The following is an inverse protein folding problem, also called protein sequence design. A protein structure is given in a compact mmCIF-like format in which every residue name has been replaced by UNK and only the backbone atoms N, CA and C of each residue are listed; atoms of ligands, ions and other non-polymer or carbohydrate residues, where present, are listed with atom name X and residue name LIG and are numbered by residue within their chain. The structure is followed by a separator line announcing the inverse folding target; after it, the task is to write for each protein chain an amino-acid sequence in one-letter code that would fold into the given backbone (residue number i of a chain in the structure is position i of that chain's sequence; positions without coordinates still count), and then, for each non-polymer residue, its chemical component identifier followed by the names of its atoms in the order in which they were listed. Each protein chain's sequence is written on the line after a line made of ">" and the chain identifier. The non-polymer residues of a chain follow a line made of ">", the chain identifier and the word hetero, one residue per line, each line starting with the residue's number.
data_IF_602643981978
#
_entry.id   IF_602643981978
#
_cell.length_a   1.000
_cell.length_b   1.000
_cell.length_c   1.000
_cell.angle_alpha   90.00
_cell.angle_beta   90.00
_cell.angle_gamma   90.00
#
_symmetry.space_group_name_H-M   'P 1'
#
loop_
_entity.id
_entity.type
_entity.pdbx_description
1 polymer ?
#
# COMPACT_ATOMS: atom_id res chain seq x y z
N UNK A 1 17.22 -5.62 25.69
CA UNK A 1 16.46 -6.13 24.53
C UNK A 1 17.26 -6.43 23.50
N UNK A 2 17.54 -6.88 22.76
CA UNK A 2 18.15 -6.96 21.93
C UNK A 2 17.66 -6.19 20.45
N UNK A 3 18.37 -5.62 19.89
CA UNK A 3 17.84 -4.69 18.33
C UNK A 3 17.69 -6.42 17.73
N UNK A 4 16.21 -5.72 17.06
CA UNK A 4 16.09 -6.18 15.79
C UNK A 4 16.70 -5.61 14.72
N UNK A 5 16.97 -6.52 13.84
CA UNK A 5 17.56 -6.23 12.34
C UNK A 5 16.91 -6.14 11.72
N UNK A 6 16.72 -5.10 10.75
CA UNK A 6 15.68 -4.56 9.61
C UNK A 6 16.30 -3.99 8.41
N UNK A 7 15.92 -4.64 7.64
CA UNK A 7 16.63 -4.58 5.90
C UNK A 7 15.59 -3.70 5.29
N UNK A 8 15.77 -2.60 4.55
CA UNK A 8 14.55 -2.35 3.86
C UNK A 8 15.47 -2.13 2.05
N UNK A 9 14.82 -3.08 1.64
CA UNK A 9 15.43 -3.34 0.29
C UNK A 9 14.61 -2.61 -0.86
N UNK A 10 15.56 -1.74 -1.47
CA UNK A 10 14.59 -0.64 -1.75
C UNK A 10 14.68 0.73 -1.01
N UNK A 11 15.42 1.05 -0.13
CA UNK A 11 15.68 2.09 0.73
C UNK A 11 16.12 3.20 0.31
N UNK A 12 16.93 3.49 -0.56
CA UNK A 12 16.83 4.80 -1.57
C UNK A 12 15.91 4.81 -2.59
N UNK A 13 14.70 4.38 -2.66
CA UNK A 13 13.80 4.52 -3.19
C UNK A 13 12.72 5.64 -2.32
N UNK A 14 11.61 6.57 -2.87
CA UNK A 14 10.90 7.31 -2.31
C UNK A 14 9.86 6.56 -0.97
N UNK A 15 9.22 5.68 -1.34
CA UNK A 15 8.67 5.14 0.02
C UNK A 15 9.63 4.30 0.54
N UNK A 16 10.55 3.52 0.04
CA UNK A 16 12.14 3.13 1.30
C UNK A 16 12.54 4.38 2.24
N UNK A 17 12.77 5.52 1.32
CA UNK A 17 13.49 6.82 2.72
C UNK A 17 11.97 7.29 3.21
N UNK A 18 10.83 7.34 3.19
CA UNK A 18 9.86 7.56 4.00
C UNK A 18 9.97 6.85 5.19
N UNK A 19 9.89 5.40 4.79
CA UNK A 19 9.90 4.10 6.07
C UNK A 19 11.28 4.43 6.76
N UNK A 20 12.46 4.51 6.29
CA UNK A 20 13.69 4.78 6.37
C UNK A 20 13.61 5.82 7.76
N UNK A 21 12.59 7.06 7.63
CA UNK A 21 13.14 8.50 8.15
C UNK A 21 12.03 8.03 9.50
N UNK A 22 10.89 7.46 9.65
CA UNK A 22 10.16 7.07 10.12
C UNK A 22 11.19 6.16 11.32
N UNK A 23 11.42 5.31 10.72
CA UNK A 23 12.19 4.21 11.51
C UNK A 23 13.22 4.19 12.73
N UNK A 24 13.90 5.52 11.81
CA UNK A 24 15.13 6.11 12.57
C UNK A 24 15.15 6.86 13.41
N UNK A 25 13.81 6.93 14.15
CA UNK A 25 13.33 7.84 15.40
C UNK A 25 13.32 6.16 16.65
N UNK A 26 13.01 4.87 16.07
CA UNK A 26 13.46 3.98 17.13
C UNK A 26 14.71 3.17 17.41
N UNK A 27 15.90 3.77 16.95
CA UNK A 27 17.18 3.03 16.60
C UNK A 27 17.64 2.35 17.98
N UNK A 28 16.86 2.46 19.35
CA UNK A 28 16.78 1.98 20.23
C UNK A 28 16.18 0.74 20.55
N UNK A 29 15.26 0.27 19.58
CA UNK A 29 14.25 -1.14 18.84
C UNK A 29 14.96 -1.87 17.84
N UNK A 30 15.71 -1.26 16.82
CA UNK A 30 15.81 -2.00 15.58
C UNK A 30 17.06 -1.20 15.48
N UNK A 31 18.09 -1.87 14.75
CA UNK A 31 19.07 -1.94 13.86
C UNK A 31 19.14 -1.59 12.52
N UNK A 32 19.02 -0.68 11.94
CA UNK A 32 18.65 -0.21 10.07
C UNK A 32 19.45 -0.46 9.37
N UNK A 33 19.33 -1.47 8.05
CA UNK A 33 20.03 -1.38 6.80
C UNK A 33 19.18 -0.99 5.77
N UNK A 34 19.60 -0.75 4.95
CA UNK A 34 19.25 -0.40 3.76
C UNK A 34 19.42 -1.59 2.18
N UNK A 35 18.92 -1.85 1.73
CA UNK A 35 19.85 -2.08 0.05
C UNK A 35 19.06 -1.60 -1.09
N UNK A 36 19.99 -1.39 -1.80
CA UNK A 36 19.89 -1.22 -3.53
C UNK A 36 20.91 -1.50 -4.53
N UNK A 37 20.39 -1.17 -5.55
CA UNK A 37 21.44 -1.29 -6.75
C UNK A 37 22.81 -0.51 -7.08
N UNK A 38 22.20 0.47 -6.85
CA UNK A 38 23.53 1.65 -6.78
C UNK A 38 23.73 2.42 -5.44
N UNK A 39 24.89 2.60 -4.91
CA UNK A 39 25.69 2.77 -4.03
C UNK A 39 25.34 4.06 -3.77
N UNK A 40 24.85 4.21 -2.21
CA UNK A 40 24.94 6.34 -1.95
C UNK A 40 25.77 6.17 -0.48
N UNK A 41 26.45 6.67 -0.14
CA UNK A 41 26.87 7.47 0.89
C UNK A 41 25.97 8.55 2.28
N UNK A 42 24.83 9.24 1.38
CA UNK A 42 23.73 9.82 2.02
C UNK A 42 23.53 9.34 3.30
N UNK A 43 23.93 8.02 3.49
CA UNK A 43 22.70 7.57 4.40
C UNK A 43 23.52 6.36 5.92
N UNK A 44 24.97 6.80 5.67
CA UNK A 44 25.62 6.24 6.90
C UNK A 44 25.68 6.35 8.08
N UNK A 45 25.51 7.78 8.28
CA UNK A 45 24.94 8.23 9.84
C UNK A 45 23.57 7.86 10.36
N UNK A 46 22.76 7.55 9.01
CA UNK A 46 20.65 6.52 9.64
C UNK A 46 21.01 5.35 9.67
N UNK A 47 21.66 4.41 8.37
CA UNK A 47 21.56 3.36 7.81
C UNK A 47 22.73 2.07 7.41
N UNK A 48 22.83 1.31 7.88
CA UNK A 48 24.23 0.22 6.61
C UNK A 48 23.64 0.28 5.25
N UNK A 49 24.97 0.57 4.52
CA UNK A 49 24.14 1.03 2.88
C UNK A 49 24.96 -0.57 2.48
N UNK A 50 23.86 -1.90 1.65
CA UNK A 50 24.13 -3.11 1.12
C UNK A 50 24.07 -2.90 -0.07
N UNK A 51 24.84 -2.84 -0.94
CA UNK A 51 24.50 -2.83 -2.54
C UNK A 51 24.22 -4.56 -2.84
N UNK A 52 22.63 -4.84 -3.28
CA UNK A 52 21.93 -5.48 -3.84
C UNK A 52 21.60 -5.34 -4.93
N UNK A 53 21.35 -6.73 -5.81
CA UNK A 53 20.37 -6.55 -6.78
C UNK A 53 19.59 -7.75 -6.18
N UNK A 54 17.95 -7.36 -6.04
CA UNK A 54 17.24 -8.12 -5.63
C UNK A 54 16.63 -9.08 -6.96
N UNK A 55 17.38 -9.55 -7.79
CA UNK A 55 17.53 -10.81 -8.75
C UNK A 55 18.75 -11.56 -9.12
N UNK A 56 19.44 -11.13 -8.03
CA UNK A 56 20.46 -11.77 -7.81
C UNK A 56 20.27 -13.04 -6.27
N UNK A 57 19.83 -14.26 -6.84
CA UNK A 57 19.09 -14.88 -5.67
C UNK A 57 19.87 -15.42 -4.99
N UNK A 58 21.32 -16.06 -5.54
CA UNK A 58 22.27 -16.26 -4.07
C UNK A 58 22.59 -14.82 -3.33
N UNK A 59 23.36 -13.94 -3.67
CA UNK A 59 23.48 -12.71 -3.01
C UNK A 59 22.25 -12.43 -1.90
N UNK A 60 21.39 -12.42 -2.40
CA UNK A 60 19.49 -12.38 -1.67
C UNK A 60 19.44 -13.07 -0.54
N UNK A 61 19.71 -14.66 -1.15
CA UNK A 61 19.49 -15.37 -0.07
C UNK A 61 20.34 -15.43 1.52
N UNK A 62 21.81 -14.92 0.80
CA UNK A 62 22.60 -15.27 2.10
C UNK A 62 22.79 -13.31 2.60
N UNK A 63 22.27 -12.26 2.72
CA UNK A 63 22.27 -11.12 3.19
C UNK A 63 21.14 -11.31 3.96
N UNK A 64 19.58 -11.71 3.46
CA UNK A 64 18.29 -11.70 3.98
C UNK A 64 18.27 -12.74 5.34
N UNK A 65 19.09 -13.92 5.48
CA UNK A 65 19.27 -14.59 6.50
C UNK A 65 20.26 -14.26 7.84
N UNK A 66 20.53 -12.67 7.77
CA UNK A 66 21.36 -12.06 8.89
C UNK A 66 20.39 -10.93 9.58
N UNK A 67 19.31 -11.03 8.51
CA UNK A 67 18.02 -9.80 9.57
C UNK A 67 16.77 -10.74 9.85
N UNK A 68 16.54 -9.55 10.58
CA UNK A 68 15.27 -10.56 11.74
C UNK A 68 13.45 -10.00 10.95
N UNK A 69 13.83 -8.81 10.47
CA UNK A 69 12.79 -8.08 9.63
C UNK A 69 13.57 -7.96 8.39
N UNK A 70 12.64 -8.30 7.00
CA UNK A 70 13.04 -7.87 5.84
C UNK A 70 11.47 -6.68 5.02
N UNK A 71 12.05 -5.73 4.74
CA UNK A 71 10.75 -4.73 4.29
C UNK A 71 11.00 -4.36 2.72
N UNK A 72 9.97 -4.86 2.17
CA UNK A 72 10.48 -4.65 0.73
C UNK A 72 9.52 -3.25 -0.03
N UNK A 73 10.39 -2.41 -0.29
CA UNK A 73 10.11 -1.24 -0.67
C UNK A 73 10.45 -0.61 -2.32
N UNK A 74 11.24 -1.79 -2.76
CA UNK A 74 11.77 -1.55 -3.90
C UNK A 74 10.26 -2.21 -5.15
N UNK A 75 10.37 -1.82 -6.27
CA UNK A 75 9.39 -1.76 -7.36
C UNK A 75 9.94 -1.78 -8.75
N UNK A 76 8.77 -1.70 -9.64
CA UNK A 76 7.65 -2.39 -9.65
C UNK A 76 7.08 -3.77 -9.21
N UNK A 77 6.59 -3.94 -8.51
CA UNK A 77 6.15 -5.36 -7.80
C UNK A 77 5.91 -6.60 -8.61
N UNK A 78 5.49 -5.69 -9.86
CA UNK A 78 4.90 -7.05 -10.84
C UNK A 78 6.13 -7.59 -11.65
N UNK A 79 7.21 -7.13 -11.29
CA UNK A 79 8.60 -7.80 -11.88
C UNK A 79 9.42 -8.16 -10.49
N UNK A 80 8.53 -7.97 -9.27
CA UNK A 80 9.55 -8.64 -8.05
C UNK A 80 9.60 -10.51 -8.21
N UNK A 81 10.50 -11.30 -8.25
CA UNK A 81 10.14 -12.56 -7.80
C UNK A 81 9.92 -13.29 -6.99
N UNK A 82 9.22 -14.36 -6.52
CA UNK A 82 8.85 -14.63 -5.20
C UNK A 82 9.51 -15.30 -4.49
N UNK A 83 11.26 -15.64 -5.52
CA UNK A 83 12.46 -16.21 -4.15
C UNK A 83 12.39 -15.57 -2.87
N UNK A 84 12.47 -13.86 -3.15
CA UNK A 84 12.38 -13.32 -1.69
C UNK A 84 11.37 -13.55 -0.64
N UNK A 85 9.93 -13.90 -0.68
CA UNK A 85 9.41 -14.40 -0.08
C UNK A 85 9.69 -16.11 -0.19
N UNK A 86 10.02 -16.70 0.01
CA UNK A 86 10.33 -18.40 -0.10
C UNK A 86 11.37 -18.11 0.80
N UNK A 87 12.96 -17.40 0.46
CA UNK A 87 13.76 -17.66 1.52
C UNK A 87 13.00 -17.40 3.07
N UNK A 88 12.18 -16.12 2.98
CA UNK A 88 11.98 -15.79 3.82
C UNK A 88 10.80 -16.45 4.88
N UNK A 89 10.02 -17.52 3.70
CA UNK A 89 9.13 -18.64 4.69
C UNK A 89 10.05 -19.68 5.17
N UNK A 90 10.70 -20.31 4.23
CA UNK A 90 12.00 -20.71 5.10
C UNK A 90 12.72 -20.77 6.33
N UNK A 91 12.73 -19.37 5.98
CA UNK A 91 13.23 -18.82 7.45
C UNK A 91 12.98 -18.13 8.26
N UNK A 92 13.24 -18.09 9.59
CA UNK A 92 12.86 -17.43 10.88
C UNK A 92 12.16 -16.13 10.51
N UNK A 93 12.27 -14.80 9.67
CA UNK A 93 11.70 -14.00 8.64
C UNK A 93 11.10 -13.37 8.62
N UNK A 94 10.55 -12.91 8.94
CA UNK A 94 9.07 -11.41 9.13
C UNK A 94 9.56 -10.70 8.02
N UNK A 95 8.93 -10.81 6.86
CA UNK A 95 8.96 -10.10 5.58
C UNK A 95 7.86 -9.27 5.13
N UNK A 96 7.96 -7.56 4.87
CA UNK A 96 6.95 -6.68 5.20
C UNK A 96 7.10 -6.45 3.71
N UNK A 97 5.86 -6.16 3.16
CA UNK A 97 6.02 -5.14 1.61
C UNK A 97 4.93 -4.23 1.74
N UNK A 98 5.03 -3.38 0.64
CA UNK A 98 3.76 -2.46 0.19
C UNK A 98 3.61 -2.31 -1.01
N UNK A 99 3.36 -3.39 -1.20
CA UNK A 99 2.62 -4.26 -2.87
C UNK A 99 1.22 -3.45 -2.91
N UNK A 100 1.37 -3.06 -3.86
CA UNK A 100 0.18 -2.25 -4.84
C UNK A 100 -0.39 -2.89 -5.94
N UNK A 101 0.18 -3.92 -6.36
CA UNK A 101 0.21 -4.37 -7.58
C UNK A 101 -1.08 -5.59 -7.31
N UNK A 102 -1.70 -6.01 -8.06
CA UNK A 102 -3.17 -6.86 -8.19
C UNK A 102 -2.69 -8.27 -8.14
N UNK A 103 -1.67 -8.23 -9.85
CA UNK A 103 -0.84 -9.35 -10.12
C UNK A 103 -0.15 -9.97 -9.01
N UNK A 104 0.77 -9.00 -8.76
CA UNK A 104 1.58 -9.52 -7.96
C UNK A 104 0.90 -10.17 -6.66
N UNK A 105 -0.15 -9.67 -6.01
CA UNK A 105 -0.84 -10.39 -5.02
C UNK A 105 -1.61 -11.53 -5.15
N UNK A 106 -2.15 -11.71 -6.31
CA UNK A 106 -2.76 -13.02 -7.11
C UNK A 106 -1.68 -14.20 -7.26
N UNK A 107 -0.20 -13.66 -7.86
CA UNK A 107 1.09 -14.71 -7.34
C UNK A 107 1.51 -15.16 -6.57
N UNK A 108 1.65 -14.35 -5.28
CA UNK A 108 1.68 -14.58 -4.08
C UNK A 108 1.21 -15.58 -3.17
N UNK A 109 -0.60 -14.99 -3.73
CA UNK A 109 -1.53 -16.10 -2.86
C UNK A 109 -1.46 -17.09 -3.47
N UNK A 110 -1.12 -17.24 -5.02
CA UNK A 110 -0.96 -18.97 -5.93
C UNK A 110 0.30 -19.45 -5.49
N UNK A 111 1.11 -18.91 -4.95
CA UNK A 111 2.36 -19.14 -4.18
C UNK A 111 2.39 -20.09 -2.79
N UNK A 112 1.32 -19.21 -2.09
CA UNK A 112 1.10 -19.38 -0.85
C UNK A 112 0.32 -21.39 -0.59
N UNK A 113 -0.58 -21.37 -1.91
CA UNK A 113 -1.16 -22.39 -2.33
C UNK A 113 -0.52 -23.63 -2.62
N UNK A 114 0.53 -23.30 -3.52
CA UNK A 114 1.61 -24.40 -3.87
C UNK A 114 2.86 -24.47 -3.25
N UNK A 115 3.06 -23.60 -1.75
CA UNK A 115 4.33 -23.74 -0.66
C UNK A 115 4.03 -25.35 0.05
N UNK A 116 5.17 -26.00 -0.79
CA UNK A 116 5.14 -27.59 0.49
C UNK A 116 5.88 -27.75 1.36
N UNK A 117 6.93 -26.71 1.67
CA UNK A 117 7.79 -26.45 3.18
C UNK A 117 7.26 -26.14 4.03
N UNK A 118 7.15 -26.66 5.08
CA UNK A 118 6.62 -25.70 6.92
C UNK A 118 7.00 -24.24 6.43
N UNK A 119 5.91 -23.48 6.93
CA UNK A 119 6.37 -22.37 6.95
C UNK A 119 7.26 -21.92 8.31
N UNK A 120 8.40 -21.53 8.38
CA UNK A 120 9.28 -20.72 9.63
C UNK A 120 8.83 -19.35 9.82
N UNK A 121 8.90 -18.41 8.54
CA UNK A 121 8.84 -17.05 8.30
C UNK A 121 7.24 -16.76 8.50
N UNK A 122 7.31 -15.28 8.73
CA UNK A 122 5.74 -14.49 8.00
C UNK A 122 5.89 -13.28 6.98
N UNK A 123 5.12 -13.87 6.10
CA UNK A 123 4.81 -12.37 4.89
C UNK A 123 3.92 -11.51 5.52
N UNK A 124 3.83 -9.92 5.46
CA UNK A 124 2.81 -9.17 5.82
C UNK A 124 2.66 -8.87 4.58
N UNK A 125 1.90 -8.79 3.61
CA UNK A 125 1.49 -8.43 2.14
C UNK A 125 0.91 -6.84 2.43
N UNK A 126 1.26 -6.12 1.04
CA UNK A 126 0.28 -4.69 1.31
C UNK A 126 0.31 -3.61 2.30
N UNK A 127 1.84 -3.69 2.96
CA UNK A 127 1.85 -2.55 3.97
C UNK A 127 1.60 -1.23 4.00
N UNK A 128 1.29 -0.82 2.72
CA UNK A 128 1.62 0.60 2.49
C UNK A 128 0.31 1.26 2.60
N UNK A 129 0.07 2.30 1.47
CA UNK A 129 -1.52 3.45 1.58
C UNK A 129 -2.11 2.93 1.47
N UNK A 130 -2.38 2.19 0.04
CA UNK A 130 -3.59 0.89 -0.38
C UNK A 130 -3.56 0.03 -1.57
N UNK A 131 -3.05 -1.26 -0.97
CA UNK A 131 -3.90 -1.62 0.90
C UNK A 131 -2.50 -1.08 1.89
N UNK A 132 -2.87 -1.76 3.07
CA UNK A 132 -2.37 -0.81 4.19
C UNK A 132 -2.95 -0.32 5.21
N UNK A 133 -2.92 1.07 5.06
CA UNK A 133 -3.87 2.31 5.29
C UNK A 133 -4.85 2.04 5.32
N UNK A 134 -5.34 1.87 4.28
CA UNK A 134 -6.47 2.05 3.86
C UNK A 134 -7.46 0.86 4.31
N UNK A 135 -6.93 -0.74 4.83
CA UNK A 135 -7.49 -1.80 5.09
C UNK A 135 -7.98 -1.60 6.89
N UNK A 136 -6.71 -1.09 7.39
CA UNK A 136 -6.60 -0.52 8.43
C UNK A 136 -8.16 -0.02 8.81
N UNK A 137 -7.67 1.45 8.39
CA UNK A 137 -8.88 2.12 8.63
C UNK A 137 -10.27 1.65 8.53
N UNK A 138 -10.54 0.98 7.57
CA UNK A 138 -11.64 0.67 6.78
C UNK A 138 -12.09 -0.85 7.97
N UNK A 139 -10.91 -1.29 9.14
CA UNK A 139 -11.58 -2.00 9.81
C UNK A 139 -12.01 -1.57 11.53
N UNK A 140 -11.11 -0.47 11.23
CA UNK A 140 -11.51 0.31 12.45
C UNK A 140 -12.74 0.95 12.59
N UNK A 141 -12.98 1.49 11.20
CA UNK A 141 -14.69 2.03 11.16
C UNK A 141 -15.34 1.01 11.56
N UNK A 142 -15.16 -0.14 11.10
CA UNK A 142 -15.74 -1.20 11.06
C UNK A 142 -16.49 -2.18 12.55
N UNK A 143 -15.55 -1.92 13.42
CA UNK A 143 -15.27 -2.31 14.80
C UNK A 143 -16.07 -1.13 15.53
N UNK A 144 -16.24 -0.15 15.07
CA UNK A 144 -16.68 0.94 15.70
C UNK A 144 -18.46 1.45 14.87
N UNK A 145 -18.59 -0.04 13.76
CA UNK A 145 -20.05 0.43 13.64
C UNK A 145 -21.06 -1.04 14.44
N UNK A 146 -22.46 -0.06 14.38
CA UNK A 146 -23.07 -0.85 15.16
C UNK A 146 -23.85 -1.95 14.23
N UNK A 147 -23.56 -3.49 14.85
CA UNK A 147 -23.47 -4.60 13.41
C UNK A 147 -22.66 -4.55 12.38
N UNK A 148 -23.25 -5.54 11.54
CA UNK A 148 -21.69 -5.91 10.34
C UNK A 148 -21.60 -4.91 9.39
N UNK A 149 -20.56 -4.18 8.78
CA UNK A 149 -20.47 -3.56 7.74
C UNK A 149 -21.02 -4.79 6.32
N UNK A 150 -21.99 -3.71 5.48
CA UNK A 150 -22.37 -4.55 4.22
C UNK A 150 -22.09 -3.73 3.09
N UNK A 151 -21.39 -2.43 3.04
CA UNK A 151 -20.58 -1.80 2.32
C UNK A 151 -19.24 -0.92 2.87
N UNK A 152 -18.35 -1.07 1.90
CA UNK A 152 -16.98 -0.22 2.20
C UNK A 152 -16.66 0.17 0.75
N UNK A 153 -16.36 1.93 1.26
CA UNK A 153 -15.58 2.35 -0.12
C UNK A 153 -13.97 3.02 0.17
N UNK A 154 -13.59 2.87 -0.61
CA UNK A 154 -11.70 3.64 -0.76
C UNK A 154 -12.08 4.76 -1.67
N UNK A 155 -11.91 6.53 -1.44
CA UNK A 155 -12.16 7.19 -1.94
C UNK A 155 -10.58 8.03 -2.21
N UNK A 156 -9.55 7.92 -3.08
CA UNK A 156 -8.08 8.90 -2.84
C UNK A 156 -8.03 9.35 -3.58
N UNK A 157 -7.92 11.38 -3.62
CA UNK A 157 -7.46 12.10 -4.35
C UNK A 157 -6.09 11.92 -4.09
N UNK A 158 -5.58 12.64 -5.60
CA UNK A 158 -3.94 13.40 -5.59
C UNK A 158 -3.69 14.58 -6.46
N UNK A 159 -3.67 15.01 -5.90
CA UNK A 159 -3.07 16.41 -5.56
C UNK A 159 -2.39 16.37 -6.75
N UNK A 160 -2.00 17.49 -8.09
CA UNK A 160 -0.86 17.58 -9.00
C UNK A 160 0.87 17.62 -8.45
N UNK A 161 1.02 17.04 -8.99
CA UNK A 161 3.27 16.45 -8.67
C UNK A 161 3.17 15.13 -7.31
N UNK A 162 1.95 14.96 -6.62
CA UNK A 162 2.24 13.58 -5.89
C UNK A 162 2.48 12.47 -6.06
N UNK A 163 2.59 11.61 -7.93
CA UNK A 163 3.28 10.67 -8.49
C UNK A 163 4.63 11.13 -8.91
N UNK A 164 5.14 10.56 -7.95
CA UNK A 164 6.72 10.64 -7.93
C UNK A 164 7.69 9.58 -8.15
N UNK A 165 7.41 8.55 -8.20
CA UNK A 165 8.66 7.40 -8.18
C UNK A 165 8.57 6.73 -9.61
N UNK A 166 9.34 6.67 -10.16
CA UNK A 166 9.70 5.94 -11.45
C UNK A 166 8.61 4.26 -11.15
N UNK A 167 8.67 3.65 -10.10
CA UNK A 167 7.81 2.39 -10.07
C UNK A 167 6.38 2.38 -9.82
N UNK A 168 6.06 3.96 -9.22
CA UNK A 168 4.60 4.09 -9.07
C UNK A 168 4.22 4.44 -10.55
N UNK A 169 5.01 5.36 -11.14
CA UNK A 169 4.82 5.77 -12.28
C UNK A 169 4.23 4.49 -13.29
N UNK A 170 4.85 3.23 -13.30
CA UNK A 170 5.12 1.84 -13.85
C UNK A 170 3.49 1.04 -13.35
N UNK A 171 3.38 1.30 -12.21
CA UNK A 171 2.42 0.42 -11.97
C UNK A 171 0.75 1.35 -11.91
N UNK A 172 0.82 2.93 -12.28
CA UNK A 172 -0.02 3.50 -12.51
C UNK A 172 -0.49 3.03 -13.84
N UNK A 173 0.71 3.21 -15.01
CA UNK A 173 -0.14 2.90 -16.20
C UNK A 173 -0.11 1.65 -16.57
N UNK A 174 0.33 0.24 -15.59
CA UNK A 174 -0.02 -0.86 -16.31
C UNK A 174 -1.19 -1.27 -15.54
N UNK A 175 -1.81 -0.13 -15.08
CA UNK A 175 -3.29 -1.10 -13.98
C UNK A 175 -4.00 -0.48 -14.80
N UNK A 176 -4.08 0.71 -16.21
CA UNK A 176 -5.08 1.08 -16.99
C UNK A 176 -4.70 -0.47 -18.14
N UNK A 177 -3.95 -1.86 -18.05
CA UNK A 177 -3.96 -3.04 -19.19
C UNK A 177 -5.22 -3.63 -18.79
N UNK A 178 -6.17 -3.44 -17.82
CA UNK A 178 -6.91 -4.25 -17.22
C UNK A 178 -8.22 -3.60 -16.80
N UNK A 179 -9.51 -4.36 -16.30
CA UNK A 179 -10.56 -3.88 -16.24
C UNK A 179 -11.04 -3.98 -14.39
N UNK A 180 -10.72 -3.10 -13.87
CA UNK A 180 -10.93 -2.97 -12.26
C UNK A 180 -11.56 -4.28 -11.55
N UNK A 181 -11.24 -4.42 -10.83
CA UNK A 181 -12.25 -5.70 -10.20
C UNK A 181 -12.77 -4.71 -9.06
N UNK A 182 -14.28 -5.36 -8.51
CA UNK A 182 -15.55 -4.34 -7.86
C UNK A 182 -15.85 -5.91 -6.80
N UNK A 183 -16.42 -5.59 -5.63
CA UNK A 183 -17.13 -6.28 -4.65
C UNK A 183 -18.16 -5.94 -5.32
N UNK A 184 -19.67 -6.55 -5.94
CA UNK A 184 -21.10 -5.86 -6.24
C UNK A 184 -22.11 -7.46 -5.63
N UNK A 185 -23.16 -7.42 -4.87
CA UNK A 185 -23.82 -8.12 -4.31
C UNK A 185 -22.98 -9.92 -4.05
N UNK A 186 -22.16 -9.26 -3.11
CA UNK A 186 -21.07 -9.94 -2.99
C UNK A 186 -20.15 -11.13 -3.44
N UNK A 187 -20.88 -10.59 -5.15
CA UNK A 187 -19.62 -11.25 -6.30
C UNK A 187 -18.72 -10.12 -6.85
N UNK A 188 -17.02 -10.79 -6.72
CA UNK A 188 -16.62 -9.95 -7.72
C UNK A 188 -16.64 -10.17 -8.57
N UNK A 189 -16.89 -8.30 -9.20
CA UNK A 189 -16.54 -8.18 -10.76
C UNK A 189 -16.24 -7.46 -11.40
N UNK A 190 -16.25 -7.84 -12.53
CA UNK A 190 -15.29 -6.46 -13.55
C UNK A 190 -15.57 -5.44 -13.77
N UNK A 191 -15.37 -3.83 -13.26
CA UNK A 191 -16.44 -2.73 -13.61
C UNK A 191 -16.45 -2.50 -15.07
N UNK A 192 -17.88 -2.59 -15.79
CA UNK A 192 -18.24 -2.76 -16.94
C UNK A 192 -17.80 -1.12 -17.30
N UNK A 193 -17.37 -0.53 -16.17
CA UNK A 193 -17.54 1.10 -16.30
C UNK A 193 -15.75 0.83 -17.16
N UNK A 194 -15.69 1.05 -18.12
CA UNK A 194 -14.50 1.56 -19.34
C UNK A 194 -13.74 3.03 -18.83
N UNK A 195 -15.01 3.63 -18.38
CA UNK A 195 -14.82 4.82 -18.05
C UNK A 195 -14.54 5.11 -16.75
N UNK A 196 -14.86 6.62 -16.02
CA UNK A 196 -14.95 6.84 -15.05
C UNK A 196 -15.90 6.28 -14.09
N UNK A 197 -16.21 6.79 -12.77
CA UNK A 197 -17.33 6.19 -11.89
C UNK A 197 -18.63 6.96 -12.71
N UNK A 198 -19.92 6.34 -12.49
CA UNK A 198 -21.08 7.08 -12.85
C UNK A 198 -21.36 8.50 -12.12
N UNK A 199 -20.71 8.44 -10.77
CA UNK A 199 -21.11 9.49 -9.75
C UNK A 199 -19.26 10.41 -9.58
N UNK A 200 -19.48 11.56 -9.58
CA UNK A 200 -18.46 12.30 -9.34
C UNK A 200 -18.55 12.22 -7.71
N UNK A 201 -16.96 12.61 -7.04
CA UNK A 201 -17.41 12.61 -5.69
C UNK A 201 -16.15 13.77 -5.37
N UNK A 202 -17.43 14.30 -4.15
CA UNK A 202 -16.17 15.62 -3.52
C UNK A 202 -15.89 15.17 -2.10
N UNK A 203 -14.66 15.66 -2.22
CA UNK A 203 -13.47 15.12 -1.26
C UNK A 203 -13.35 16.42 -0.03
N UNK A 204 -13.73 17.61 -0.07
CA UNK A 204 -13.39 18.79 0.51
C UNK A 204 -14.47 19.85 -0.34
N UNK A 205 -14.76 20.85 0.65
CA UNK A 205 -15.24 21.91 -0.36
C UNK A 205 -14.90 23.15 -1.29
N UNK A 206 -13.34 22.17 -1.51
CA UNK A 206 -12.01 22.76 -2.05
C UNK A 206 -11.64 21.85 -3.34
N UNK A 207 -12.39 20.33 -3.31
CA UNK A 207 -12.39 19.52 -4.31
C UNK A 207 -13.35 18.71 -4.76
N UNK A 208 -15.08 19.66 -5.21
CA UNK A 208 -15.97 19.17 -5.22
C UNK A 208 -16.31 18.65 -6.90
N UNK A 209 -16.90 17.80 -6.71
CA UNK A 209 -17.51 17.14 -8.12
C UNK A 209 -17.02 16.92 -9.03
N UNK A 210 -15.88 15.42 -8.17
CA UNK A 210 -14.45 15.10 -8.96
C UNK A 210 -14.87 14.03 -9.79
N UNK A 211 -14.39 13.80 -10.89
CA UNK A 211 -14.38 12.40 -11.32
C UNK A 211 -13.42 11.07 -11.16
N UNK A 212 -13.82 10.21 -10.50
CA UNK A 212 -13.02 9.34 -10.27
C UNK A 212 -13.02 8.06 -11.30
N UNK A 213 -11.82 7.38 -11.08
CA UNK A 213 -10.93 5.98 -12.19
C UNK A 213 -11.38 5.17 -11.03
N UNK A 214 -12.24 4.03 -11.61
CA UNK A 214 -12.08 2.41 -10.93
C UNK A 214 -10.69 2.45 -10.55
N UNK A 215 -9.58 1.45 -9.97
CA UNK A 215 -9.26 1.14 -9.58
C UNK A 215 -8.62 -0.34 -9.04
N UNK A 216 -8.50 -1.31 -8.94
CA UNK A 216 -8.29 -2.79 -8.10
C UNK A 216 -7.04 -2.81 -7.68
N UNK A 217 -7.49 -2.55 -5.98
CA UNK A 217 -7.11 -2.94 -4.87
C UNK A 217 -6.68 -4.24 -4.58
N UNK A 218 -5.93 -4.88 -3.98
CA UNK A 218 -6.06 -6.40 -3.20
C UNK A 218 -7.13 -6.51 -2.32
N UNK A 219 -7.43 -5.12 -1.73
CA UNK A 219 -8.80 -5.26 -0.81
C UNK A 219 -10.15 -6.01 -1.04
N UNK A 220 -10.49 -5.54 -2.32
CA UNK A 220 -11.52 -6.59 -3.25
C UNK A 220 -11.45 -7.93 -3.07
N UNK A 221 -10.32 -8.69 -2.43
CA UNK A 221 -10.25 -10.17 -2.63
C UNK A 221 -10.13 -10.29 -1.30
N UNK A 222 -9.44 -9.52 -0.58
CA UNK A 222 -9.15 -10.43 0.90
C UNK A 222 -9.93 -9.77 2.21
N UNK A 223 -10.83 -8.36 1.54
CA UNK A 223 -11.80 -7.79 2.60
C UNK A 223 -13.07 -8.77 2.60
N UNK A 224 -13.74 -9.73 2.11
CA UNK A 224 -14.53 -9.90 1.79
C UNK A 224 -14.23 -11.47 2.75
N UNK A 225 -13.29 -11.87 3.20
CA UNK A 225 -12.64 -12.93 3.93
C UNK A 225 -12.44 -12.59 5.53
N UNK A 226 -12.13 -11.15 5.92
CA UNK A 226 -11.88 -10.59 7.15
C UNK A 226 -13.19 -10.60 7.96
N UNK A 227 -13.18 -11.51 8.68
CA UNK A 227 -13.94 -11.58 10.61
C UNK A 227 -14.57 -9.84 10.25
N UNK A 228 -14.36 -8.82 10.25
CA UNK A 228 -15.39 -7.61 10.44
C UNK A 228 -16.30 -7.35 9.79
N UNK A 229 -15.94 -8.05 8.28
CA UNK A 229 -16.52 -7.98 6.90
C UNK A 229 -17.23 -8.97 6.57
N UNK A 230 -17.23 -10.00 7.49
CA UNK A 230 -18.20 -11.68 6.79
C UNK A 230 -19.40 -10.88 6.55
N UNK A 231 -20.09 -10.07 6.18
CA UNK A 231 -21.54 -9.54 5.44
C UNK A 231 -21.27 -8.38 4.23
N UNK A 232 -19.81 -8.49 4.12
CA UNK A 232 -19.72 -7.44 3.02
C UNK A 232 -20.01 -7.95 1.53
N UNK A 233 -21.44 -6.88 1.01
CA UNK A 233 -21.60 -7.14 -0.11
C UNK A 233 -20.92 -6.32 -1.61
N UNK A 234 -20.81 -5.13 -0.64
CA UNK A 234 -20.17 -4.18 -2.04
C UNK A 234 -18.66 -3.60 -1.54
N UNK A 235 -17.64 -3.40 -2.37
CA UNK A 235 -16.62 -2.66 -2.25
C UNK A 235 -15.73 -2.74 -3.65
N UNK A 236 -15.48 -1.41 -3.23
CA UNK A 236 -15.06 -0.61 -4.42
C UNK A 236 -14.02 0.59 -4.03
N UNK A 237 -12.84 0.63 -4.82
CA UNK A 237 -11.78 1.47 -4.75
C UNK A 237 -11.83 2.29 -6.21
N UNK A 238 -11.69 3.47 -5.71
CA UNK A 238 -11.44 4.85 -6.95
C UNK A 238 -10.50 6.04 -6.35
N UNK A 239 -9.98 6.38 -7.33
CA UNK A 239 -9.05 7.73 -7.08
C UNK A 239 -9.62 9.06 -8.15
N UNK A 240 -9.15 10.22 -7.70
CA UNK A 240 -8.99 11.20 -8.53
C UNK A 240 -7.48 11.31 -8.44
N UNK A 241 -7.35 11.52 -10.14
CA UNK A 241 -6.00 12.37 -10.34
C UNK A 241 -5.87 13.78 -10.93
N UNK A 242 -5.59 14.95 -9.73
CA UNK A 242 -5.61 16.47 -10.53
C UNK A 242 -5.06 16.33 -11.53
N UNK A 243 -5.45 17.38 -12.91
CA UNK A 243 -4.98 17.69 -14.07
C UNK A 243 -4.81 16.40 -15.05
N UNK A 244 -5.61 14.97 -14.69
CA UNK A 244 -5.58 13.50 -15.36
C UNK A 244 -6.60 14.45 -16.83
N UNK A 245 -5.39 14.18 -18.24
CA UNK A 245 -6.44 14.39 -19.21
C UNK A 245 -7.51 13.18 -19.59
N UNK A 246 -8.69 12.93 -18.89
CA UNK A 246 -10.08 12.35 -19.32
C UNK A 246 -9.74 11.50 -20.88
N UNK A 247 -9.59 12.16 -21.88
CA UNK A 247 -9.59 11.55 -23.11
C UNK A 247 -8.79 10.95 -23.86
N UNK A 248 -7.33 10.95 -22.31
CA UNK A 248 -6.56 9.91 -22.98
C UNK A 248 -6.60 8.71 -22.43
N UNK A 249 -7.91 8.17 -21.85
CA UNK A 249 -8.01 7.28 -20.95
C UNK A 249 -8.42 5.89 -21.98
N UNK A 250 -9.18 6.40 -22.86
CA UNK A 250 -9.13 4.70 -24.09
C UNK A 250 -7.69 4.89 -24.69
N UNK A 251 -7.01 5.57 -25.01
CA UNK A 251 -5.97 5.17 -25.48
C UNK A 251 -5.12 4.31 -25.25
N UNK A 252 -5.00 4.78 -23.18
CA UNK A 252 -4.32 4.24 -22.28
C UNK A 252 -4.52 2.88 -22.23
N UNK A 253 -6.16 2.30 -22.50
CA UNK A 253 -6.50 1.14 -22.35
C UNK A 253 -6.55 0.50 -23.21
N UNK A 254 -6.65 1.05 -24.52
CA UNK A 254 -6.79 0.01 -25.76
C UNK A 254 -4.97 0.01 -26.65
N UNK A 255 -4.11 0.49 -26.05
CA UNK A 255 -2.89 0.46 -26.49
C UNK A 255 -1.83 0.53 -25.35
N UNK A 256 -1.01 -0.99 -25.45
CA UNK A 256 0.14 -0.97 -24.74
C UNK A 256 1.02 -0.12 -25.17
N UNK A 257 1.30 0.24 -26.42
CA UNK A 257 2.59 1.16 -27.29
C UNK A 257 2.15 2.69 -26.60
N UNK A 258 1.10 3.25 -26.71
CA UNK A 258 0.80 4.61 -26.15
C UNK A 258 0.82 4.20 -24.39
N UNK A 259 0.76 3.49 -23.63
CA UNK A 259 1.06 3.30 -22.23
C UNK A 259 2.46 3.70 -22.19
N UNK A 260 3.16 2.79 -22.82
CA UNK A 260 4.97 2.43 -22.74
C UNK A 260 4.97 3.75 -23.15
N UNK A 261 4.70 4.65 -24.10
CA UNK A 261 5.79 6.09 -24.25
C UNK A 261 4.81 7.04 -23.39
N UNK A 262 3.58 7.00 -23.01
CA UNK A 262 3.36 8.02 -22.08
C UNK A 262 3.65 7.91 -20.65
N UNK A 263 4.16 6.39 -20.21
CA UNK A 263 4.77 6.19 -19.08
C UNK A 263 6.63 6.54 -19.07
N UNK A 264 7.12 6.43 -20.45
CA UNK A 264 8.61 7.17 -20.54
C UNK A 264 8.67 8.55 -20.65
N UNK A 265 7.43 9.32 -20.95
CA UNK A 265 7.25 10.68 -20.99
C UNK A 265 7.38 11.32 -19.45
N UNK A 266 6.36 10.51 -18.60
CA UNK A 266 6.10 11.11 -17.54
C UNK A 266 7.48 10.64 -16.70
N UNK A 267 8.00 9.33 -16.51
CA UNK A 267 9.12 9.20 -15.97
C UNK A 267 10.56 10.49 -16.06
N UNK A 268 10.91 10.85 -17.27
CA UNK A 268 11.30 11.87 -17.51
C UNK A 268 10.99 13.06 -17.30
N UNK A 269 10.12 13.49 -17.22
CA UNK A 269 8.94 14.97 -16.92
C UNK A 269 8.71 14.89 -15.33
N UNK A 270 8.89 14.17 -14.46
CA UNK A 270 8.68 14.06 -13.46
C UNK A 270 9.42 14.82 -12.43
N UNK A 271 10.15 15.62 -12.35
CA UNK A 271 11.27 16.56 -12.06
C UNK A 271 10.23 17.77 -11.94
N UNK A 272 10.33 17.83 -13.09
CA UNK A 272 9.19 19.35 -14.08
C UNK A 272 7.89 19.34 -13.30
N UNK A 273 7.41 18.05 -13.03
CA UNK A 273 6.12 17.96 -12.80
C UNK A 273 5.87 18.21 -11.46
N UNK A 274 7.62 18.04 -10.36
CA UNK A 274 7.13 18.31 -9.15
C UNK A 274 7.40 19.42 -8.61
N UNK A 275 8.11 20.52 -9.83
CA UNK A 275 8.52 21.72 -9.41
C UNK A 275 7.24 22.53 -9.49
N UNK A 276 7.01 22.44 -10.67
CA UNK A 276 5.68 22.79 -11.16
C UNK A 276 4.51 23.72 -9.95
N UNK A 277 4.40 22.09 -9.26
CA UNK A 277 3.27 22.05 -8.91
C UNK A 277 3.21 21.68 -7.29
N UNK A 278 4.31 22.80 -6.44
CA UNK A 278 4.53 22.31 -5.06
C UNK A 278 3.36 22.83 -4.34
N UNK A 279 2.86 23.59 -4.99
CA UNK A 279 1.68 24.70 -3.71
C UNK A 279 0.30 23.40 -3.80
N UNK A 280 0.34 22.35 -4.71
CA UNK A 280 -1.16 21.37 -4.45
C UNK A 280 -0.38 20.26 -4.72
N UNK A 281 0.52 19.52 -3.70
CA UNK A 281 0.83 18.61 -3.22
C UNK A 281 -0.18 18.06 -2.14
N UNK A 282 -0.92 17.66 -2.12
CA UNK A 282 -1.95 16.78 -1.35
C UNK A 282 -2.50 15.72 -1.49
N UNK A 283 -2.85 14.41 -0.94
CA UNK A 283 -3.48 13.58 -0.65
C UNK A 283 -4.60 13.63 0.39
N UNK A 284 -5.91 13.27 -0.43
CA UNK A 284 -6.95 12.79 0.72
C UNK A 284 -7.40 11.54 0.80
N UNK A 285 -7.68 11.08 1.51
CA UNK A 285 -8.10 9.39 1.75
C UNK A 285 -9.75 9.60 2.33
N UNK A 286 -10.11 8.99 1.56
CA UNK A 286 -11.98 9.65 2.24
C UNK A 286 -12.65 7.69 2.32
N UNK A 287 -12.66 6.79 3.37
CA UNK A 287 -13.10 5.95 3.88
C UNK A 287 -14.58 5.88 4.54
N UNK A 288 -14.89 5.40 4.11
CA UNK A 288 -16.51 5.03 4.15
C UNK A 288 -17.04 3.66 4.71
N UNK A 289 -17.50 3.15 5.59
CA UNK A 289 -17.99 1.64 5.74
C UNK A 289 -19.59 2.14 6.64
N UNK A 290 -20.81 0.89 5.53
CA UNK A 290 -21.96 1.19 6.31
C UNK A 290 -22.42 0.08 5.85
N UNK A 291 -23.90 0.32 6.88
CA UNK A 291 -25.05 -0.59 6.67
C UNK A 291 -26.03 -0.20 6.29
N UNK A 292 -27.62 -0.81 6.30
CA UNK A 292 -28.64 -0.14 6.57
C UNK A 292 -29.16 0.49 7.17
N UNK A 293 -28.27 1.19 8.50
CA UNK A 293 -28.80 2.12 9.35
C UNK A 293 -27.80 2.75 9.89
N UNK A 294 -26.49 2.71 9.50
CA UNK A 294 -25.83 3.55 10.11
C UNK A 294 -24.18 3.59 9.41
N UNK A 295 -23.75 4.47 8.97
CA UNK A 295 -22.52 4.84 8.29
C UNK A 295 -21.30 5.66 9.02
N UNK A 296 -20.12 5.06 8.70
CA UNK A 296 -19.08 5.70 9.26
C UNK A 296 -17.95 6.28 8.33
N UNK A 297 -17.40 7.47 8.60
CA UNK A 297 -16.60 7.46 7.75
C UNK A 297 -15.22 8.24 8.26
N UNK A 298 -14.07 8.04 7.73
CA UNK A 298 -12.78 8.66 7.78
C UNK A 298 -12.36 9.36 6.73
N UNK A 299 -11.20 10.48 7.01
CA UNK A 299 -10.59 11.24 6.13
C UNK A 299 -9.49 11.51 6.33
N UNK A 300 -8.57 10.85 5.65
CA UNK A 300 -6.97 11.63 6.22
C UNK A 300 -6.46 11.98 5.03
N UNK A 301 -5.92 13.12 5.16
CA UNK A 301 -4.69 14.45 4.73
C UNK A 301 -3.52 14.13 4.87
N UNK A 302 -2.52 14.65 3.79
CA UNK A 302 -0.98 14.36 3.95
C UNK A 302 -0.95 15.09 2.67
N UNK A 303 0.46 15.89 2.33
CA UNK A 303 1.43 16.62 1.26
C UNK A 303 1.73 14.88 0.29
N UNK A 304 1.98 14.21 1.17
CA UNK A 304 2.72 12.94 0.25
C UNK A 304 2.05 11.43 0.30
N UNK A 305 1.20 10.69 -0.36
CA UNK A 305 1.23 9.37 -0.12
C UNK A 305 2.29 8.09 0.25
N UNK A 306 3.20 8.77 -0.38
CA UNK A 306 4.69 7.85 0.50
C UNK A 306 5.35 8.38 1.53
N UNK A 307 4.42 9.65 2.47
CA UNK A 307 4.67 9.69 3.76
C UNK A 307 3.63 8.98 4.53
N UNK A 308 2.21 8.60 3.86
CA UNK A 308 1.59 7.64 4.63
C UNK A 308 1.59 6.34 4.15
N UNK A 309 2.39 6.05 3.25
CA UNK A 309 2.90 4.38 3.33
C UNK A 309 3.72 4.43 4.41
N UNK A 310 4.88 5.10 4.16
CA UNK A 310 6.37 5.09 5.13
C UNK A 310 5.45 5.13 6.55
N UNK A 311 4.69 5.95 7.29
CA UNK A 311 4.04 6.06 8.60
C UNK A 311 3.59 4.21 8.51
N UNK A 312 2.85 3.91 7.51
CA UNK A 312 1.86 2.77 7.92
C UNK A 312 3.04 1.29 7.95
N UNK A 313 3.60 1.54 6.80
CA UNK A 313 4.70 -0.09 6.82
C UNK A 313 5.78 0.09 8.27
N UNK A 314 6.82 1.78 8.71
CA UNK A 314 7.01 1.38 10.19
C UNK A 314 6.33 1.37 11.10
N UNK A 315 5.07 1.73 11.05
CA UNK A 315 4.12 1.31 12.30
C UNK A 315 3.68 -0.43 12.24
N UNK A 316 3.66 -1.37 11.08
CA UNK A 316 3.95 -2.56 10.91
C UNK A 316 4.77 -2.86 11.59
N UNK A 317 5.92 -2.77 10.95
CA UNK A 317 7.58 -2.66 11.76
C UNK A 317 7.87 -2.57 13.28
N UNK A 318 7.27 -1.78 13.93
CA UNK A 318 7.01 -1.77 15.16
C UNK A 318 5.63 -2.39 15.55
N UNK A 319 4.77 -2.70 15.36
CA UNK A 319 3.90 -4.16 15.33
C UNK A 319 4.84 -5.37 15.35
N UNK A 320 5.50 -5.47 15.17
CA UNK A 320 6.11 -6.94 15.01
C UNK A 320 6.86 -7.01 15.95
N UNK A 321 8.00 -5.67 16.19
CA UNK A 321 8.73 -5.84 17.52
C UNK A 321 8.69 -5.70 18.54
N UNK A 322 6.76 -4.70 19.06
CA UNK A 322 6.51 -5.11 20.18
C UNK A 322 5.19 -5.53 20.63
N UNK A 323 4.76 -6.43 19.64
CA UNK A 323 3.88 -7.87 19.57
C UNK A 323 2.85 -6.70 19.79
N UNK A 324 2.39 -5.83 19.17
CA UNK A 324 0.78 -5.32 18.45
C UNK A 324 0.11 -6.19 17.16
N UNK A 325 1.30 -7.47 16.68
CA UNK A 325 0.52 -8.27 15.87
C UNK A 325 1.43 -9.55 16.65
N UNK A 326 0.16 -9.95 16.78
CA UNK A 326 0.48 -11.64 17.04
C UNK A 326 0.85 -12.63 15.44
N UNK A 327 2.13 -12.76 15.56
CA UNK A 327 2.68 -13.49 14.30
C UNK A 327 2.66 -14.91 13.87
N UNK A 328 2.07 -15.39 13.20
CA UNK A 328 2.15 -17.06 12.82
C UNK A 328 3.11 -17.08 11.39
N UNK A 329 3.67 -18.60 11.36
CA UNK A 329 4.32 -18.65 10.02
C UNK A 329 3.39 -18.64 8.77
N UNK A 330 3.53 -17.93 8.02
CA UNK A 330 2.35 -17.59 6.64
C UNK A 330 2.39 -16.58 6.02
N UNK A 331 1.52 -16.40 5.21
CA UNK A 331 1.39 -15.37 4.23
C UNK A 331 -0.18 -14.44 4.53
N UNK A 332 0.21 -13.33 4.96
CA UNK A 332 -1.12 -12.64 5.19
C UNK A 332 -1.25 -11.14 4.57
N UNK A 333 -2.39 -10.95 4.46
CA UNK A 333 -3.13 -9.24 4.27
C UNK A 333 -3.32 -8.70 5.58
N UNK A 334 -3.20 -7.51 5.76
CA UNK A 334 -3.68 -7.16 7.50
C UNK A 334 -4.86 -7.51 7.80
N UNK A 335 -5.97 -7.86 7.28
CA UNK A 335 -7.51 -7.71 7.69
C UNK A 335 -7.27 -9.28 8.45
N UNK A 336 -6.13 -10.33 8.12
CA UNK A 336 -6.22 -11.83 8.37
C UNK A 336 -5.05 -11.42 9.76
N UNK A 337 -4.39 -10.65 10.00
CA UNK A 337 -3.90 -10.68 11.20
C UNK A 337 -4.54 -10.38 12.62
N UNK A 338 -4.08 -10.84 13.84
CA UNK A 338 -4.64 -10.95 14.97
C UNK A 338 -3.74 -9.94 15.71
N UNK A 339 -4.13 -8.75 16.10
CA UNK A 339 -3.71 -7.34 16.02
C UNK A 339 -4.66 -6.16 17.37
N UNK A 340 -3.68 -5.54 17.51
CA UNK A 340 -4.33 -4.56 19.04
C UNK A 340 -4.45 -3.49 17.93
N UNK A 341 -5.58 -3.03 17.80
CA UNK A 341 -5.86 -1.97 16.65
C UNK A 341 -5.17 -0.32 17.36
N UNK A 342 -5.65 -0.22 18.83
CA UNK A 342 -5.29 1.42 19.62
C UNK A 342 -3.70 1.90 19.06
N UNK A 343 -2.90 0.39 19.63
CA UNK A 343 -1.40 1.21 19.74
C UNK A 343 -0.88 1.08 18.22
N UNK A 344 -1.51 0.94 16.73
CA UNK A 344 -1.38 1.34 16.24
C UNK A 344 -1.73 2.86 15.68
N UNK A 345 -3.64 2.83 16.10
CA UNK A 345 -3.73 3.89 15.77
C UNK A 345 -3.13 5.38 16.38
N UNK A 346 -2.92 4.84 17.63
CA UNK A 346 -2.21 5.87 18.69
C UNK A 346 -0.37 6.21 17.44
N UNK A 347 0.07 5.26 17.07
CA UNK A 347 1.11 5.88 16.40
C UNK A 347 1.10 6.42 15.17
N UNK A 348 -0.23 6.04 14.68
CA UNK A 348 -0.15 7.00 12.92
C UNK A 348 -0.78 8.10 13.74
N UNK A 349 -1.38 8.95 14.59
CA UNK A 349 -1.68 10.23 15.03
C UNK A 349 -0.17 10.77 15.44
N UNK A 350 0.26 9.81 16.09
CA UNK A 350 1.79 10.60 17.02
C UNK A 350 2.71 10.96 15.48
N UNK A 351 2.47 10.32 14.79
CA UNK A 351 3.41 10.69 13.86
C UNK A 351 2.64 11.47 12.96
N UNK A 352 1.69 12.50 12.88
CA UNK A 352 1.35 13.89 11.79
C UNK A 352 0.05 12.93 11.36
N UNK A 353 -0.54 11.59 11.56
CA UNK A 353 -1.92 11.84 10.42
C UNK A 353 -2.70 12.14 10.71
N UNK A 354 -3.03 13.19 10.40
CA UNK A 354 -4.55 13.76 10.27
C UNK A 354 -5.62 12.90 10.14
N UNK A 355 -6.36 12.22 10.96
CA UNK A 355 -7.80 11.99 11.30
C UNK A 355 -8.92 12.16 11.23
N UNK A 356 -9.90 12.84 10.53
CA UNK A 356 -11.15 13.00 10.91
C UNK A 356 -12.19 11.87 10.50
N UNK A 357 -12.73 11.84 11.50
CA UNK A 357 -14.07 10.83 11.67
C UNK A 357 -15.10 11.65 11.81
N UNK A 358 -16.37 11.16 10.96
CA UNK A 358 -18.00 11.78 10.58
C UNK A 358 -18.97 10.22 11.19
N UNK A 359 -19.69 10.45 11.89
CA UNK A 359 -20.89 9.92 12.41
C UNK A 359 -22.08 10.68 11.79
N UNK A 360 -22.56 9.48 10.75
CA UNK A 360 -23.94 9.42 10.00
C UNK A 360 -25.27 8.70 10.16
N UNK A 361 -26.00 9.52 10.98
CA UNK A 361 -27.23 8.27 10.88
C UNK A 361 -27.90 8.74 9.80
N UNK A 362 -27.94 7.53 9.20
CA UNK A 362 -29.37 8.01 7.94
C UNK A 362 -31.08 8.25 8.61
#
# INVERSE_FOLDING_TARGET
>A
MWQKKVLIIGGTGIAGMAILNVLSEYRTLCSLSIAARNYSSEFGNVANFIQLDIFDSLALEKIIKSFDIVVIAAGPFHKINLDIYRICLESKIVCIDINDNILHYERLMNFKKEFINPYHGTILSGMGLCPGLTTFMLEFLAEQLEGFATEAYSRIFFGAGVVSGKASIDNFFESFSRDALVLSDGCIKKSSSRHFHQKNFSFDASHEDLPLLFFTSSEVLSLPQALSFKQLKTFDSAFCLQGFPKGLLPLLRHSSFARRILCQITKNNQHKLTESSKKERMVIVNLTVRNERYQKNCVLRSDSSFRLTGIFCAAMVLSVINGWVRLTPGVFSFEHLEKKMLPIYDFLCDHGLEIFMENKHE
#
